data_IF_747168700312
#
_entry.id   IF_747168700312
#
_cell.length_a   1.000
_cell.length_b   1.000
_cell.length_c   1.000
_cell.angle_alpha   90.00
_cell.angle_beta   90.00
_cell.angle_gamma   90.00
#
_symmetry.space_group_name_H-M   'P 1'
#
loop_
_entity.id
_entity.type
_entity.pdbx_description
1 polymer ?
#
# COMPACT_ATOMS: atom_id res chain seq x y z
N UNK A 1 -24.85 20.33 87.08
CA UNK A 1 -25.17 18.84 87.34
C UNK A 1 -25.16 18.72 85.81
N UNK A 2 -23.69 18.28 85.35
CA UNK A 2 -23.41 17.05 85.31
C UNK A 2 -23.89 16.35 83.52
N UNK A 3 -22.52 16.12 82.88
CA UNK A 3 -22.29 15.31 82.35
C UNK A 3 -23.54 13.56 82.29
N UNK A 4 -23.91 13.80 80.71
CA UNK A 4 -23.46 12.44 79.92
C UNK A 4 -23.27 12.21 78.42
N UNK A 5 -22.12 11.76 78.39
CA UNK A 5 -21.87 10.87 77.14
C UNK A 5 -21.70 11.47 75.57
N UNK A 6 -20.92 11.89 74.88
CA UNK A 6 -19.96 11.15 74.46
C UNK A 6 -19.76 10.00 74.27
N UNK A 7 -19.85 9.33 72.92
CA UNK A 7 -20.45 8.84 72.52
C UNK A 7 -20.93 8.77 70.83
N UNK A 8 -19.94 9.09 69.65
CA UNK A 8 -19.11 7.46 69.52
C UNK A 8 -19.03 7.79 67.95
N UNK A 9 -18.80 8.78 66.71
CA UNK A 9 -19.53 8.54 65.67
C UNK A 9 -17.89 8.87 64.63
N UNK A 10 -16.43 8.87 65.46
CA UNK A 10 -15.50 9.34 64.28
C UNK A 10 -15.63 8.44 63.36
N UNK A 11 -16.28 8.83 61.79
CA UNK A 11 -16.42 8.95 60.73
C UNK A 11 -14.46 8.72 60.50
N UNK A 12 -14.08 7.61 60.40
CA UNK A 12 -12.73 7.59 59.76
C UNK A 12 -12.86 7.40 58.30
N UNK A 13 -12.16 8.30 57.82
CA UNK A 13 -12.13 8.98 56.50
C UNK A 13 -10.94 8.14 56.43
N UNK A 14 -11.00 6.81 55.94
CA UNK A 14 -9.76 5.60 55.64
C UNK A 14 -10.30 6.04 53.81
N UNK A 15 -9.98 7.35 53.53
CA UNK A 15 -9.61 7.30 51.90
C UNK A 15 -7.75 6.56 51.58
N UNK A 16 -8.20 5.41 51.94
CA UNK A 16 -7.16 4.81 51.58
C UNK A 16 -6.22 5.64 49.80
N UNK A 17 -5.83 6.48 49.94
CA UNK A 17 -4.37 6.95 48.61
C UNK A 17 -3.99 5.44 48.10
N UNK A 18 -5.06 4.66 47.23
CA UNK A 18 -4.05 3.64 46.33
C UNK A 18 -2.48 4.89 45.73
N UNK A 19 -1.86 5.09 45.84
CA UNK A 19 -0.91 5.42 45.19
C UNK A 19 -0.92 4.52 43.56
N UNK A 20 -1.74 4.45 43.06
CA UNK A 20 -0.88 4.00 42.04
C UNK A 20 0.67 4.36 41.33
N UNK A 21 0.86 3.10 40.92
CA UNK A 21 2.47 3.67 41.00
C UNK A 21 2.47 3.85 39.66
N UNK A 22 2.89 5.13 39.19
CA UNK A 22 3.63 5.80 37.81
C UNK A 22 4.01 4.46 37.46
N UNK A 23 3.87 3.82 36.42
CA UNK A 23 4.48 2.75 35.47
C UNK A 23 4.93 3.72 34.64
N UNK A 24 6.16 3.79 34.21
CA UNK A 24 7.08 4.54 33.08
C UNK A 24 6.94 3.26 32.03
N UNK A 25 6.71 3.77 30.50
CA UNK A 25 6.82 2.89 29.23
C UNK A 25 8.33 2.34 29.50
N UNK A 26 8.68 1.17 29.20
CA UNK A 26 9.56 0.64 29.09
C UNK A 26 10.38 0.57 27.29
N UNK A 27 9.11 -0.42 27.11
CA UNK A 27 9.33 -0.70 25.50
C UNK A 27 9.71 0.75 24.90
N UNK A 28 9.17 1.15 24.95
CA UNK A 28 9.39 3.10 23.70
C UNK A 28 10.75 3.57 24.12
N UNK A 29 11.26 3.26 24.83
CA UNK A 29 12.70 3.65 25.09
C UNK A 29 13.59 3.14 24.20
N UNK A 30 13.79 1.98 23.52
CA UNK A 30 14.36 1.33 22.45
C UNK A 30 13.49 0.94 21.51
N UNK A 31 13.02 1.85 20.75
CA UNK A 31 12.36 1.96 19.57
C UNK A 31 13.12 0.20 18.22
N UNK A 32 14.07 0.19 18.38
CA UNK A 32 14.80 -0.56 17.62
C UNK A 32 14.59 -2.28 18.04
N UNK A 33 14.04 -2.35 19.15
CA UNK A 33 13.61 -3.92 19.82
C UNK A 33 13.58 -4.98 18.31
N UNK A 34 13.64 -6.06 18.26
CA UNK A 34 13.02 -7.07 17.51
C UNK A 34 11.67 -7.24 18.12
N UNK A 35 11.11 -7.84 16.81
CA UNK A 35 9.80 -7.65 16.68
C UNK A 35 9.20 -9.27 17.60
N UNK A 36 9.94 -10.10 17.22
CA UNK A 36 9.59 -11.29 18.63
C UNK A 36 9.79 -10.80 20.05
N UNK A 37 10.50 -10.66 20.42
CA UNK A 37 11.36 -9.81 21.99
C UNK A 37 10.26 -9.14 22.46
N UNK A 38 9.78 -7.74 21.38
CA UNK A 38 8.88 -7.12 21.91
C UNK A 38 7.70 -7.70 22.08
N UNK A 39 6.97 -8.66 21.20
CA UNK A 39 5.78 -9.09 21.25
C UNK A 39 6.21 -10.03 22.73
N UNK A 40 6.87 -11.04 22.95
CA UNK A 40 7.47 -11.04 24.53
C UNK A 40 7.07 -9.93 25.59
N UNK A 41 7.91 -9.01 25.37
CA UNK A 41 7.88 -8.36 25.97
C UNK A 41 6.21 -7.20 26.86
N UNK A 42 5.24 -7.09 25.38
CA UNK A 42 4.12 -6.78 25.56
C UNK A 42 3.04 -7.98 26.53
N UNK A 43 3.54 -9.07 25.86
CA UNK A 43 2.53 -10.47 26.86
C UNK A 43 2.80 -10.68 27.84
N UNK A 44 3.70 -10.10 28.72
CA UNK A 44 3.81 -9.74 30.11
C UNK A 44 2.55 -8.70 30.77
N UNK A 45 2.96 -8.18 30.06
CA UNK A 45 2.14 -6.81 31.22
C UNK A 45 0.23 -6.63 31.15
N UNK A 46 0.20 -6.35 32.02
CA UNK A 46 -1.59 -5.89 32.45
C UNK A 46 -1.98 -4.44 31.82
N UNK A 47 -3.06 -4.94 31.70
CA UNK A 47 -3.75 -3.75 31.02
C UNK A 47 -3.72 -2.47 30.74
N UNK A 48 -3.57 -1.98 32.20
CA UNK A 48 -3.20 -0.75 32.85
C UNK A 48 -2.13 -0.40 31.89
N UNK A 49 -0.84 -1.18 32.08
CA UNK A 49 0.67 -0.88 31.62
C UNK A 49 0.74 -0.70 29.66
N UNK A 50 -0.08 -2.06 29.73
CA UNK A 50 -0.03 -1.57 28.19
C UNK A 50 -1.08 -0.48 27.44
N UNK A 51 -1.43 0.50 27.89
CA UNK A 51 -2.60 1.73 27.76
C UNK A 51 -1.50 2.49 27.90
N UNK A 52 -0.54 2.32 28.52
CA UNK A 52 0.85 3.24 29.00
C UNK A 52 1.82 2.99 28.02
N UNK A 53 2.15 2.01 27.55
CA UNK A 53 2.95 1.41 26.77
C UNK A 53 2.48 2.10 25.38
N UNK A 54 1.24 2.29 24.93
CA UNK A 54 0.51 2.77 23.19
C UNK A 54 0.63 3.79 23.80
N UNK A 55 0.30 5.02 24.50
CA UNK A 55 0.44 5.90 24.80
C UNK A 55 2.10 6.85 24.26
N UNK A 56 3.15 5.49 25.00
CA UNK A 56 4.47 5.99 24.79
C UNK A 56 4.55 5.88 23.36
N UNK A 57 4.61 4.30 22.74
CA UNK A 57 4.45 4.78 21.29
C UNK A 57 3.78 5.79 20.13
N UNK A 58 2.51 5.56 20.77
CA UNK A 58 1.91 6.78 19.80
C UNK A 58 2.85 8.05 19.90
N UNK A 59 3.29 8.54 20.82
CA UNK A 59 3.94 9.85 20.73
C UNK A 59 5.34 9.75 20.03
N UNK A 60 6.37 8.52 20.07
CA UNK A 60 7.08 8.24 19.16
C UNK A 60 6.48 8.30 17.72
N UNK A 61 5.10 8.03 17.37
CA UNK A 61 4.47 7.91 16.00
C UNK A 61 4.50 9.59 15.70
N UNK A 62 3.46 10.05 16.87
CA UNK A 62 3.85 11.52 16.43
C UNK A 62 4.91 12.57 15.83
N UNK A 63 6.12 11.51 16.58
CA UNK A 63 7.39 12.73 16.06
C UNK A 63 7.96 12.55 14.98
N UNK A 64 7.98 11.10 14.78
CA UNK A 64 8.06 10.45 13.21
C UNK A 64 7.12 10.92 12.47
N UNK A 65 6.15 11.09 12.26
CA UNK A 65 5.08 11.72 11.50
C UNK A 65 5.29 13.43 11.28
N UNK A 66 6.01 13.78 12.32
CA UNK A 66 6.62 15.60 12.25
C UNK A 66 7.68 15.34 11.14
N UNK A 67 8.35 14.57 11.50
CA UNK A 67 10.07 14.52 10.80
C UNK A 67 9.70 14.09 9.74
N UNK A 68 8.60 13.27 9.20
CA UNK A 68 8.52 13.06 7.78
C UNK A 68 7.64 14.52 7.02
N UNK A 69 6.70 14.95 7.52
CA UNK A 69 6.39 16.50 7.68
C UNK A 69 7.11 17.26 7.06
N UNK A 70 8.05 17.57 7.84
CA UNK A 70 9.47 18.59 7.75
C UNK A 70 10.44 18.12 6.38
N UNK A 71 10.04 16.75 6.38
CA UNK A 71 11.02 16.65 4.90
C UNK A 71 10.47 16.57 4.07
N UNK A 72 9.26 16.54 3.78
CA UNK A 72 8.37 16.97 2.89
C UNK A 72 7.85 18.18 2.27
N UNK A 73 7.89 19.05 3.36
CA UNK A 73 7.78 20.44 3.40
C UNK A 73 9.41 20.84 2.72
N UNK A 74 10.60 20.35 3.10
CA UNK A 74 11.78 20.79 2.28
C UNK A 74 11.97 20.39 1.00
N UNK A 75 11.33 19.41 0.40
CA UNK A 75 11.53 18.84 -0.65
C UNK A 75 10.37 19.88 -1.53
N UNK A 76 9.03 20.26 -1.10
CA UNK A 76 8.50 21.46 -1.93
C UNK A 76 9.51 22.58 -2.09
N UNK A 77 9.71 23.26 -0.88
CA UNK A 77 11.05 24.31 -1.01
C UNK A 77 11.95 23.90 -2.00
N UNK A 78 12.59 22.60 -2.31
CA UNK A 78 13.27 23.04 -3.58
C UNK A 78 12.65 22.30 -4.60
N UNK A 79 11.31 22.26 -4.79
CA UNK A 79 10.88 22.46 -6.16
C UNK A 79 10.22 23.48 -6.52
N UNK A 80 9.81 24.34 -5.74
CA UNK A 80 9.87 25.62 -6.14
C UNK A 80 10.79 26.95 -6.45
N UNK A 81 12.47 26.43 -5.69
CA UNK A 81 13.23 26.90 -6.61
C UNK A 81 13.97 26.12 -7.66
N UNK A 82 13.62 25.16 -8.28
CA UNK A 82 13.81 24.73 -9.39
C UNK A 82 12.86 25.29 -10.19
N UNK A 83 11.56 25.56 -9.98
CA UNK A 83 10.28 26.28 -10.94
C UNK A 83 10.87 27.32 -10.96
N UNK A 84 11.26 28.38 -9.86
CA UNK A 84 11.60 29.54 -10.02
C UNK A 84 13.38 29.47 -11.12
N UNK A 85 13.93 28.77 -10.98
CA UNK A 85 15.50 28.46 -11.75
C UNK A 85 15.08 28.19 -13.19
N UNK A 86 14.08 27.32 -13.61
CA UNK A 86 13.62 27.05 -14.75
C UNK A 86 12.79 28.35 -15.05
N UNK A 87 11.92 29.06 -15.04
CA UNK A 87 11.63 30.85 -15.30
C UNK A 87 12.27 31.47 -15.64
N UNK A 88 13.37 31.46 -14.56
CA UNK A 88 14.66 32.16 -14.60
C UNK A 88 15.24 32.12 -16.26
N UNK A 89 15.79 30.56 -16.07
CA UNK A 89 16.52 30.12 -17.51
C UNK A 89 15.06 30.70 -19.18
N UNK A 90 14.25 30.13 -18.96
CA UNK A 90 13.15 30.85 -20.28
C UNK A 90 13.32 32.04 -20.39
N UNK A 91 13.12 33.10 -19.37
CA UNK A 91 12.98 34.50 -19.35
C UNK A 91 14.49 34.97 -19.99
N UNK A 92 15.56 34.18 -19.77
CA UNK A 92 16.99 34.74 -19.83
C UNK A 92 17.04 34.47 -21.70
N UNK A 93 16.31 32.75 -21.90
CA UNK A 93 16.68 32.73 -22.96
C UNK A 93 16.18 33.70 -24.46
N UNK A 94 14.75 33.73 -24.04
CA UNK A 94 13.66 34.90 -24.48
C UNK A 94 14.47 36.20 -24.61
N UNK A 95 15.12 36.57 -23.73
CA UNK A 95 15.72 37.86 -23.95
C UNK A 95 17.07 37.78 -24.66
N UNK A 96 17.35 36.26 -25.11
CA UNK A 96 18.57 36.58 -25.88
C UNK A 96 18.14 36.22 -27.53
N UNK A 97 17.27 35.72 -27.92
CA UNK A 97 16.45 35.90 -28.74
C UNK A 97 15.88 36.82 -29.20
N UNK A 98 15.10 37.76 -28.74
CA UNK A 98 14.67 39.16 -28.82
C UNK A 98 15.78 40.11 -28.89
N UNK A 99 17.26 39.63 -28.21
CA UNK A 99 18.17 40.75 -28.88
C UNK A 99 18.83 40.27 -29.88
N UNK A 100 18.88 38.92 -30.53
CA UNK A 100 19.30 38.82 -32.17
C UNK A 100 18.65 38.99 -33.05
N UNK A 101 17.56 39.20 -32.60
CA UNK A 101 16.64 40.08 -34.04
C UNK A 101 16.93 41.27 -34.19
N UNK A 102 17.00 41.80 -32.96
CA UNK A 102 17.06 43.55 -32.98
C UNK A 102 18.36 43.99 -33.76
N UNK A 103 19.51 43.10 -33.57
CA UNK A 103 21.09 43.40 -33.66
C UNK A 103 21.46 42.96 -35.50
N UNK A 104 20.91 42.97 -36.63
CA UNK A 104 21.35 42.92 -37.64
C UNK A 104 22.54 43.80 -38.40
N UNK A 105 23.16 44.90 -37.14
CA UNK A 105 24.08 45.69 -37.52
C UNK A 105 25.03 45.67 -36.02
N UNK A 106 26.24 45.65 -36.72
CA UNK A 106 27.33 45.36 -35.59
C UNK A 106 27.68 46.27 -34.78
N UNK A 107 27.72 45.40 -33.43
CA UNK A 107 29.20 45.87 -32.60
C UNK A 107 29.61 45.00 -31.66
N UNK A 108 30.72 44.71 -31.47
CA UNK A 108 31.90 44.00 -30.88
C UNK A 108 30.99 43.94 -29.06
N UNK A 109 30.01 45.16 -28.58
CA UNK A 109 29.28 44.94 -27.96
C UNK A 109 28.25 43.91 -27.71
N UNK A 110 27.62 43.97 -28.97
CA UNK A 110 26.41 42.94 -28.88
C UNK A 110 26.91 41.49 -28.56
N UNK A 111 27.77 40.90 -28.88
CA UNK A 111 28.73 39.73 -28.32
C UNK A 111 28.85 39.63 -27.25
N UNK A 112 29.37 40.47 -26.10
CA UNK A 112 29.48 40.77 -25.14
C UNK A 112 28.42 40.36 -24.22
N UNK A 113 27.29 40.82 -24.87
CA UNK A 113 26.07 41.32 -24.37
C UNK A 113 25.32 40.12 -24.44
N UNK A 114 25.30 39.02 -25.68
CA UNK A 114 25.30 37.44 -25.88
C UNK A 114 26.39 36.48 -25.01
N UNK A 115 27.20 36.87 -24.65
CA UNK A 115 28.32 35.89 -24.06
C UNK A 115 27.80 35.80 -22.72
N UNK A 116 27.67 37.29 -21.89
CA UNK A 116 27.19 37.92 -20.92
C UNK A 116 26.11 37.60 -20.48
N UNK A 117 25.00 37.18 -21.34
CA UNK A 117 23.65 36.35 -21.30
C UNK A 117 23.69 34.61 -20.79
N UNK A 118 24.43 34.16 -22.12
CA UNK A 118 25.03 32.57 -21.88
C UNK A 118 25.86 32.35 -20.64
N UNK A 119 26.75 33.07 -19.82
CA UNK A 119 27.15 33.00 -18.60
C UNK A 119 26.01 32.98 -17.49
N UNK A 120 25.43 34.01 -17.59
CA UNK A 120 24.32 33.61 -16.32
C UNK A 120 22.95 32.38 -17.03
N UNK A 121 23.01 32.12 -17.64
CA UNK A 121 22.19 30.99 -18.09
C UNK A 121 23.21 29.81 -17.61
N UNK A 122 23.95 29.50 -17.58
CA UNK A 122 24.66 28.59 -17.32
C UNK A 122 24.55 28.95 -15.74
N UNK A 123 25.17 29.79 -15.06
CA UNK A 123 25.48 30.02 -13.65
C UNK A 123 23.66 29.38 -13.13
N UNK A 124 22.73 29.73 -13.77
CA UNK A 124 21.55 29.90 -13.16
C UNK A 124 21.16 27.91 -13.31
N UNK A 125 22.22 27.29 -14.52
CA UNK A 125 21.57 26.01 -14.80
C UNK A 125 22.50 24.81 -13.83
N UNK A 126 23.82 25.44 -13.41
CA UNK A 126 24.34 24.66 -12.22
C UNK A 126 24.05 24.86 -11.07
N UNK A 127 23.00 26.05 -10.68
CA UNK A 127 22.29 26.37 -9.46
C UNK A 127 21.31 25.59 -9.24
N UNK A 128 20.51 25.40 -10.58
CA UNK A 128 19.49 24.40 -10.49
C UNK A 128 19.98 22.35 -10.25
N UNK A 129 20.80 22.34 -10.88
CA UNK A 129 21.51 21.15 -10.54
C UNK A 129 21.96 20.76 -9.34
N UNK A 130 22.28 21.87 -8.41
CA UNK A 130 22.48 21.48 -7.30
C UNK A 130 21.75 21.39 -6.19
N UNK A 131 20.56 22.33 -6.81
CA UNK A 131 19.14 22.07 -5.87
C UNK A 131 18.42 21.06 -6.14
N UNK A 132 18.18 20.33 -7.41
CA UNK A 132 18.37 18.64 -7.75
C UNK A 132 19.03 17.70 -6.97
N UNK A 133 20.19 18.12 -6.70
CA UNK A 133 21.07 17.09 -6.11
C UNK A 133 20.80 17.10 -4.63
N UNK A 134 20.32 18.26 -3.42
CA UNK A 134 19.73 18.90 -2.75
C UNK A 134 18.57 17.91 -2.62
N UNK A 135 17.45 17.92 -3.35
CA UNK A 135 16.73 17.09 -3.28
C UNK A 135 16.52 15.79 -3.14
N UNK A 136 17.33 15.21 -4.27
CA UNK A 136 17.79 13.65 -3.64
C UNK A 136 18.02 13.50 -2.42
N UNK A 137 19.09 13.96 -1.93
CA UNK A 137 19.63 13.63 -0.48
C UNK A 137 18.11 13.48 0.34
N UNK A 138 17.49 14.63 0.31
CA UNK A 138 16.31 15.00 1.24
C UNK A 138 14.92 13.71 0.78
N UNK A 139 15.09 13.05 -0.37
CA UNK A 139 14.19 11.77 -0.65
C UNK A 139 14.85 10.87 -0.32
N UNK A 140 16.15 10.35 -0.34
CA UNK A 140 16.41 9.14 0.69
C UNK A 140 16.29 9.15 2.21
N UNK A 141 16.66 10.87 2.75
CA UNK A 141 16.19 10.72 3.89
C UNK A 141 14.53 11.01 4.47
N UNK A 142 14.00 10.86 3.24
CA UNK A 142 12.60 10.95 4.08
C UNK A 142 11.92 9.06 3.36
N UNK A 143 12.95 8.91 2.90
CA UNK A 143 12.51 7.35 2.61
C UNK A 143 12.50 6.44 4.26
N UNK A 144 14.14 6.93 4.84
CA UNK A 144 14.07 6.27 5.68
C UNK A 144 13.59 6.64 7.08
N UNK A 145 13.24 7.79 7.30
CA UNK A 145 11.90 8.57 8.07
C UNK A 145 10.69 7.86 8.13
N UNK A 146 10.25 7.50 6.73
CA UNK A 146 9.01 6.70 6.63
C UNK A 146 9.18 5.04 7.00
N UNK A 147 10.24 4.55 6.88
CA UNK A 147 10.47 3.46 7.24
C UNK A 147 10.26 3.28 9.20
N UNK A 148 10.98 4.13 9.51
CA UNK A 148 10.91 4.54 11.03
C UNK A 148 9.70 4.85 11.27
N UNK A 149 8.93 5.43 10.63
CA UNK A 149 7.65 5.89 11.16
C UNK A 149 6.31 4.29 11.04
N UNK A 150 6.57 3.75 10.02
CA UNK A 150 6.03 2.45 9.34
C UNK A 150 6.44 1.24 10.59
N UNK A 151 7.89 1.22 10.76
CA UNK A 151 8.37 0.10 12.37
C UNK A 151 7.34 0.72 13.79
N UNK A 152 7.37 1.95 13.81
CA UNK A 152 6.64 2.46 15.05
C UNK A 152 5.02 2.47 15.48
N UNK A 153 4.86 2.39 13.96
CA UNK A 153 3.06 2.55 13.40
C UNK A 153 3.15 0.43 13.86
N UNK A 154 3.66 -0.24 13.22
CA UNK A 154 3.58 -1.72 13.25
C UNK A 154 3.56 -1.84 14.74
N UNK A 155 4.66 -1.72 15.75
CA UNK A 155 4.61 -1.98 16.87
C UNK A 155 3.92 -1.41 17.89
N UNK A 156 3.32 -0.27 17.24
CA UNK A 156 1.95 0.36 18.32
C UNK A 156 0.51 -0.69 17.96
N UNK A 157 0.59 -1.19 16.47
CA UNK A 157 -0.49 -2.20 15.98
C UNK A 157 -0.40 -3.42 17.18
N UNK A 158 1.03 -3.96 17.42
CA UNK A 158 1.03 -5.13 17.81
C UNK A 158 0.45 -4.93 19.66
N UNK A 159 0.97 -3.84 20.10
CA UNK A 159 0.28 -3.30 21.36
C UNK A 159 -0.93 -2.96 21.39
N UNK A 160 -1.87 -2.40 20.35
CA UNK A 160 -2.98 -2.72 20.08
C UNK A 160 -3.85 -3.70 20.24
N UNK A 161 -3.33 -4.81 19.27
CA UNK A 161 -3.77 -6.25 19.29
C UNK A 161 -4.18 -6.69 20.53
N UNK A 162 -2.67 -6.68 20.98
CA UNK A 162 -2.13 -7.10 22.76
C UNK A 162 -3.76 -6.57 23.70
N UNK A 163 -3.67 -5.78 23.54
CA UNK A 163 -4.95 -4.80 24.63
C UNK A 163 -6.31 -5.61 24.23
N UNK A 164 -6.62 -5.55 22.65
CA UNK A 164 -7.96 -6.18 22.17
C UNK A 164 -8.21 -7.27 22.62
N UNK A 165 -6.68 -8.45 22.81
CA UNK A 165 -7.06 -9.81 23.14
C UNK A 165 -7.48 -9.89 24.41
N UNK A 166 -7.14 -8.74 25.58
CA UNK A 166 -7.27 -8.84 27.16
C UNK A 166 -8.58 -8.13 27.23
N UNK A 167 -9.03 -7.11 26.64
CA UNK A 167 -10.39 -6.04 26.96
C UNK A 167 -11.27 -6.94 26.61
N UNK A 168 -11.51 -6.98 25.50
CA UNK A 168 -12.03 -8.05 24.29
C UNK A 168 -13.01 -7.03 23.65
N UNK A 169 -13.76 -7.12 22.78
CA UNK A 169 -14.70 -6.20 21.65
C UNK A 169 -16.17 -6.06 22.23
N UNK A 170 -16.32 -4.81 22.11
CA UNK A 170 -17.67 -4.37 22.06
C UNK A 170 -18.96 -5.70 21.91
N UNK A 171 -20.12 -5.11 22.03
CA UNK A 171 -21.54 -6.11 21.85
C UNK A 171 -21.68 -6.65 20.35
N UNK A 172 -21.57 -5.47 19.68
CA UNK A 172 -21.31 -5.33 18.07
C UNK A 172 -19.98 -6.24 17.35
N UNK A 173 -19.32 -6.62 18.30
CA UNK A 173 -17.71 -7.03 17.35
C UNK A 173 -16.98 -6.24 16.91
N UNK A 174 -17.05 -4.79 17.79
CA UNK A 174 -15.84 -3.57 17.67
C UNK A 174 -15.03 -3.38 18.41
N UNK A 175 -13.80 -3.12 18.14
CA UNK A 175 -12.90 -2.55 18.99
C UNK A 175 -13.29 -1.41 20.00
N UNK A 176 -13.11 -1.33 21.38
CA UNK A 176 -13.25 -0.53 22.25
C UNK A 176 -13.10 0.70 21.66
N UNK A 177 -13.74 1.93 22.18
CA UNK A 177 -13.47 3.31 21.13
C UNK A 177 -12.10 4.14 22.02
N UNK A 178 -11.30 3.38 23.14
CA UNK A 178 -10.03 3.83 23.68
C UNK A 178 -9.17 3.13 22.76
N UNK A 179 -9.18 1.79 22.34
CA UNK A 179 -8.29 1.71 21.20
C UNK A 179 -8.26 1.99 19.60
N UNK A 180 -9.77 1.96 19.54
CA UNK A 180 -10.15 3.03 18.28
C UNK A 180 -9.42 4.24 17.84
N UNK A 181 -9.48 5.40 19.29
CA UNK A 181 -8.70 6.40 18.99
C UNK A 181 -7.19 6.72 18.64
N UNK A 182 -6.61 5.32 18.98
CA UNK A 182 -5.48 4.80 18.34
C UNK A 182 -5.11 4.62 16.62
N UNK A 183 -6.18 3.85 16.44
CA UNK A 183 -6.47 3.07 15.29
C UNK A 183 -6.33 4.58 14.32
N UNK A 184 -7.46 5.47 14.32
CA UNK A 184 -7.97 6.36 13.86
C UNK A 184 -6.83 7.26 13.64
N UNK A 185 -5.43 7.31 14.56
CA UNK A 185 -4.66 8.69 14.39
C UNK A 185 -3.71 7.82 13.55
N UNK A 186 -2.94 6.38 13.77
CA UNK A 186 -2.59 5.51 12.79
C UNK A 186 -3.39 5.57 11.33
N UNK A 187 -4.15 5.75 11.26
CA UNK A 187 -4.93 5.75 9.54
C UNK A 187 -4.52 7.41 9.07
N UNK A 188 -4.87 7.96 9.98
CA UNK A 188 -4.69 9.65 9.60
C UNK A 188 -2.93 9.92 9.06
N UNK A 189 -2.44 9.08 9.67
CA UNK A 189 -0.45 9.59 10.15
C UNK A 189 -0.01 8.40 8.52
N UNK A 190 -0.57 7.42 8.26
CA UNK A 190 -0.05 6.11 7.24
C UNK A 190 -0.78 6.52 5.74
N UNK A 191 -1.41 7.42 5.99
CA UNK A 191 -2.03 8.18 4.52
C UNK A 191 -0.87 8.65 3.74
N UNK A 192 -0.86 8.33 2.49
CA UNK A 192 0.57 8.86 1.93
C UNK A 192 0.53 9.64 0.42
N UNK A 193 0.25 10.84 1.11
CA UNK A 193 0.43 12.59 -0.74
C UNK A 193 0.97 12.21 -1.02
N UNK A 194 1.17 11.60 -1.99
CA UNK A 194 2.03 11.71 -3.10
C UNK A 194 1.84 13.00 -4.55
N UNK A 195 2.28 13.74 -4.47
CA UNK A 195 2.08 15.43 -4.78
C UNK A 195 2.88 14.24 -6.56
N UNK A 196 2.20 13.91 -7.14
CA UNK A 196 2.61 13.95 -9.09
C UNK A 196 2.72 15.18 -9.73
N UNK A 197 3.59 15.53 -9.48
CA UNK A 197 4.09 17.04 -10.47
C UNK A 197 5.16 16.94 -11.28
N UNK A 198 6.44 16.32 -11.13
CA UNK A 198 7.69 16.40 -11.98
C UNK A 198 7.98 14.90 -12.20
N UNK A 199 7.83 14.94 -13.72
CA UNK A 199 8.40 13.71 -14.76
C UNK A 199 9.54 13.39 -14.54
N UNK A 200 10.70 13.92 -13.84
CA UNK A 200 12.21 13.60 -13.85
C UNK A 200 12.64 13.11 -12.60
N UNK A 201 11.53 13.54 -11.73
CA UNK A 201 11.59 13.07 -10.60
C UNK A 201 10.81 11.56 -10.31
N UNK A 202 9.91 10.71 -10.66
CA UNK A 202 8.86 9.67 -10.75
C UNK A 202 9.72 8.73 -11.12
N UNK A 203 11.11 8.82 -11.86
CA UNK A 203 12.02 7.34 -11.91
C UNK A 203 12.72 7.49 -10.57
N UNK A 204 13.36 8.49 -9.50
CA UNK A 204 14.19 8.36 -8.68
C UNK A 204 12.88 7.87 -7.89
N UNK A 205 12.00 8.69 -7.74
CA UNK A 205 11.04 8.02 -6.65
C UNK A 205 10.72 6.80 -6.77
N UNK A 206 10.34 5.79 -7.76
CA UNK A 206 9.90 4.59 -8.05
C UNK A 206 11.41 3.83 -7.80
N UNK A 207 12.40 3.88 -8.12
CA UNK A 207 13.78 3.18 -7.84
C UNK A 207 13.87 3.33 -6.25
N UNK A 208 13.94 4.61 -5.43
CA UNK A 208 13.78 4.32 -4.05
C UNK A 208 12.90 3.68 -3.51
N UNK A 209 11.08 3.80 -4.19
CA UNK A 209 10.58 2.94 -3.87
C UNK A 209 10.74 0.99 -3.64
N UNK A 210 11.23 1.28 -4.97
CA UNK A 210 11.53 -0.60 -5.31
C UNK A 210 13.21 -0.77 -4.47
N UNK A 211 13.80 -0.22 -4.02
CA UNK A 211 14.97 -0.80 -3.36
C UNK A 211 15.12 -0.66 -1.97
N UNK A 212 13.17 0.19 -1.35
CA UNK A 212 13.78 0.58 -0.02
C UNK A 212 12.96 -1.21 0.49
N UNK A 213 13.84 -1.66 1.74
CA UNK A 213 13.32 -2.55 2.73
C UNK A 213 11.32 -2.82 3.19
N UNK A 214 10.85 -1.88 3.00
CA UNK A 214 9.48 -1.54 3.37
C UNK A 214 8.74 -1.41 2.47
N UNK A 215 9.40 -0.89 0.96
CA UNK A 215 8.14 -0.51 0.47
C UNK A 215 8.12 -1.66 -0.86
N UNK A 216 9.60 -1.78 -1.86
CA UNK A 216 9.36 -3.00 -2.48
C UNK A 216 9.63 -4.00 -2.29
N UNK A 217 10.23 -4.48 -1.18
CA UNK A 217 11.05 -5.51 -0.98
C UNK A 217 9.25 -6.67 -0.21
N UNK A 218 8.71 -5.51 0.52
CA UNK A 218 7.86 -6.81 0.83
C UNK A 218 6.28 -6.90 0.40
N UNK A 219 6.19 -5.82 -0.31
CA UNK A 219 5.29 -6.41 -1.11
C UNK A 219 5.69 -6.96 -3.00
N UNK A 220 7.06 -7.49 -3.07
CA UNK A 220 7.65 -7.87 -4.11
C UNK A 220 7.53 -9.62 -3.38
N UNK A 221 7.79 -9.74 -2.35
CA UNK A 221 7.37 -10.73 -1.58
C UNK A 221 5.71 -11.50 -2.01
N UNK A 222 4.70 -10.73 -1.91
CA UNK A 222 3.28 -10.66 -1.66
C UNK A 222 2.99 -11.31 -3.10
N UNK A 223 3.75 -10.45 -4.38
CA UNK A 223 3.21 -10.21 -5.85
C UNK A 223 3.76 -12.17 -5.67
N UNK A 224 5.18 -12.35 -5.33
CA UNK A 224 5.77 -13.42 -6.10
C UNK A 224 5.13 -14.68 -5.48
N UNK A 225 4.04 -14.75 -4.37
CA UNK A 225 3.50 -15.40 -4.03
C UNK A 225 1.78 -15.55 -4.96
N UNK A 226 1.37 -14.41 -4.69
CA UNK A 226 0.40 -14.27 -5.58
C UNK A 226 0.36 -14.80 -7.41
N UNK A 227 1.68 -14.54 -8.66
CA UNK A 227 2.28 -14.80 -9.27
C UNK A 227 2.50 -16.51 -9.69
N UNK A 228 2.99 -17.23 -8.30
CA UNK A 228 3.07 -18.23 -7.90
C UNK A 228 1.64 -19.12 -8.09
N UNK A 229 0.56 -18.26 -7.27
CA UNK A 229 -0.58 -19.24 -7.25
C UNK A 229 -1.38 -19.04 -8.85
N UNK A 230 -1.19 -18.11 -9.17
CA UNK A 230 -2.01 -17.98 -10.61
C UNK A 230 -1.07 -19.16 -11.37
N UNK A 231 0.26 -19.40 -11.67
CA UNK A 231 1.09 -20.04 -12.34
C UNK A 231 0.67 -21.79 -12.17
N UNK A 232 0.27 -21.73 -10.72
CA UNK A 232 -0.15 -22.82 -9.79
C UNK A 232 -1.41 -23.36 -10.91
N UNK A 233 -2.57 -22.42 -10.83
CA UNK A 233 -3.48 -22.13 -11.36
C UNK A 233 -3.41 -22.91 -12.30
N UNK A 234 -2.83 -22.08 -13.53
CA UNK A 234 -2.60 -22.06 -15.03
C UNK A 234 -2.11 -23.53 -15.14
N UNK A 235 -1.02 -24.09 -14.69
CA UNK A 235 -0.83 -25.80 -14.82
C UNK A 235 -1.72 -27.01 -14.50
N UNK A 236 -2.72 -26.44 -13.49
CA UNK A 236 -4.15 -27.51 -12.72
C UNK A 236 -4.95 -26.92 -14.00
N UNK A 237 -5.30 -26.02 -14.80
CA UNK A 237 -5.71 -26.09 -15.31
C UNK A 237 -5.55 -26.57 -17.32
N UNK A 238 -4.24 -26.64 -17.53
CA UNK A 238 -3.53 -27.32 -18.30
C UNK A 238 -3.70 -29.14 -18.39
N UNK A 239 -3.58 -29.21 -17.19
CA UNK A 239 -3.54 -30.60 -16.66
C UNK A 239 -4.88 -31.32 -16.93
N UNK A 240 -6.05 -30.47 -16.63
CA UNK A 240 -7.37 -31.12 -16.90
C UNK A 240 -7.89 -30.99 -17.98
N UNK A 241 -7.29 -30.25 -18.61
CA UNK A 241 -7.95 -29.58 -20.37
C UNK A 241 -7.17 -30.92 -21.04
N UNK A 242 -5.75 -31.38 -20.30
CA UNK A 242 -5.29 -32.76 -21.13
C UNK A 242 -5.92 -34.26 -20.89
N UNK A 243 -6.09 -34.05 -19.67
CA UNK A 243 -7.24 -35.24 -19.19
C UNK A 243 -8.42 -35.57 -19.43
N UNK A 244 -9.01 -34.56 -19.68
CA UNK A 244 -10.75 -34.86 -20.04
C UNK A 244 -10.85 -34.80 -21.83
N UNK A 245 -9.48 -34.44 -22.51
CA UNK A 245 -9.58 -34.81 -24.10
C UNK A 245 -9.16 -35.71 -24.64
N UNK A 246 -8.21 -36.58 -23.14
CA UNK A 246 -7.94 -37.88 -23.45
C UNK A 246 -8.77 -38.81 -22.58
N UNK A 247 -9.59 -38.64 -22.37
CA UNK A 247 -11.01 -38.95 -21.21
C UNK A 247 -12.20 -39.02 -22.52
N UNK A 248 -12.56 -38.55 -23.50
CA UNK A 248 -13.41 -38.49 -23.98
C UNK A 248 -13.11 -38.98 -25.66
N UNK A 249 -11.63 -39.04 -25.71
CA UNK A 249 -11.28 -40.01 -26.56
C UNK A 249 -11.22 -40.91 -26.73
N UNK A 250 -10.71 -41.58 -25.28
CA UNK A 250 -11.26 -42.93 -25.10
C UNK A 250 -12.63 -43.51 -24.59
N UNK A 251 -13.52 -42.64 -24.14
CA UNK A 251 -15.02 -43.27 -23.62
C UNK A 251 -15.81 -42.81 -25.35
N UNK A 252 -15.07 -43.24 -26.54
CA UNK A 252 -15.47 -42.83 -27.86
C UNK A 252 -16.51 -42.02 -28.41
N UNK A 253 -16.51 -40.60 -27.98
CA UNK A 253 -17.55 -39.75 -28.08
C UNK A 253 -17.36 -38.82 -29.16
N UNK A 254 -16.12 -39.15 -29.50
CA UNK A 254 -15.64 -38.50 -30.59
C UNK A 254 -15.73 -38.80 -32.36
N UNK A 255 -15.39 -40.34 -32.02
CA UNK A 255 -15.76 -40.69 -33.32
C UNK A 255 -16.76 -40.49 -34.08
N UNK A 256 -17.28 -40.34 -33.59
CA UNK A 256 -19.13 -40.27 -34.27
C UNK A 256 -19.27 -39.01 -35.49
N UNK A 257 -19.16 -37.78 -35.68
CA UNK A 257 -19.31 -36.76 -36.32
C UNK A 257 -18.89 -36.57 -37.40
N UNK A 258 -17.91 -37.03 -38.30
CA UNK A 258 -16.49 -36.97 -39.27
C UNK A 258 -17.02 -37.59 -40.55
N UNK A 259 -18.19 -39.12 -40.18
CA UNK A 259 -17.80 -39.89 -41.07
C UNK A 259 -19.36 -39.78 -42.19
N UNK A 260 -20.32 -38.86 -41.99
CA UNK A 260 -21.30 -38.79 -42.93
C UNK A 260 -21.65 -37.84 -43.54
N UNK A 261 -20.44 -36.94 -44.27
CA UNK A 261 -20.49 -35.87 -45.00
C UNK A 261 -19.60 -36.39 -46.12
N UNK A 262 -19.74 -37.58 -46.66
CA UNK A 262 -19.31 -37.98 -47.73
C UNK A 262 -20.13 -39.12 -48.96
N UNK A 263 -20.81 -38.83 -49.36
CA UNK A 263 -21.85 -39.22 -50.73
C UNK A 263 -22.90 -38.51 -51.03
N UNK A 264 -22.99 -37.92 -51.91
CA UNK A 264 -23.91 -37.57 -52.36
C UNK A 264 -24.24 -36.66 -53.79
N UNK A 265 -23.76 -37.31 -55.10
CA UNK A 265 -23.56 -36.49 -56.12
C UNK A 265 -24.90 -36.13 -56.42
N UNK A 266 -24.89 -34.58 -56.64
CA UNK A 266 -26.26 -34.02 -57.61
C UNK A 266 -26.42 -32.82 -56.87
N UNK A 267 -26.33 -31.67 -57.78
CA UNK A 267 -27.08 -30.32 -57.65
C UNK A 267 -27.01 -29.32 -56.48
N UNK A 268 -26.12 -28.72 -55.98
CA UNK A 268 -25.89 -27.11 -56.32
C UNK A 268 -26.99 -26.29 -55.42
N UNK A 269 -26.61 -26.15 -54.26
CA UNK A 269 -27.18 -24.51 -53.84
C UNK A 269 -27.76 -25.54 -52.19
N UNK A 270 -27.25 -24.24 -51.42
CA UNK A 270 -27.49 -24.21 -49.58
C UNK A 270 -27.01 -25.06 -48.89
N UNK A 271 -25.62 -24.62 -48.39
CA UNK A 271 -24.57 -24.83 -47.32
C UNK A 271 -24.47 -23.96 -46.28
N UNK A 272 -25.61 -24.05 -45.36
CA UNK A 272 -26.41 -23.14 -44.30
C UNK A 272 -27.10 -23.56 -42.94
N UNK A 273 -27.60 -25.09 -43.41
CA UNK A 273 -28.09 -26.05 -42.67
C UNK A 273 -27.76 -26.73 -41.95
N UNK A 274 -26.99 -27.41 -41.90
CA UNK A 274 -26.08 -28.94 -41.43
C UNK A 274 -25.82 -28.54 -39.80
N UNK A 275 -25.49 -27.25 -38.92
CA UNK A 275 -24.86 -27.36 -37.49
C UNK A 275 -26.77 -27.09 -36.96
N UNK A 276 -28.30 -26.89 -37.20
CA UNK A 276 -28.61 -26.90 -36.10
C UNK A 276 -29.65 -28.39 -35.73
N UNK A 277 -29.27 -29.43 -36.45
CA UNK A 277 -30.00 -30.54 -36.29
C UNK A 277 -29.17 -31.80 -35.14
N UNK A 278 -28.43 -31.83 -35.12
CA UNK A 278 -27.45 -33.15 -33.94
C UNK A 278 -27.42 -32.38 -32.42
N UNK A 279 -27.94 -31.71 -31.95
CA UNK A 279 -28.33 -31.04 -30.55
C UNK A 279 -29.32 -31.82 -30.21
N UNK A 280 -30.62 -32.25 -30.45
CA UNK A 280 -31.69 -32.26 -30.26
C UNK A 280 -32.31 -33.39 -29.83
N UNK A 281 -30.96 -34.41 -30.85
CA UNK A 281 -31.83 -36.14 -30.80
C UNK A 281 -31.57 -36.76 -29.95
N UNK A 282 -30.06 -36.60 -29.03
CA UNK A 282 -29.61 -37.72 -28.26
C UNK A 282 -30.04 -37.48 -26.81
N UNK A 283 -30.53 -36.15 -26.02
CA UNK A 283 -31.11 -36.20 -24.56
C UNK A 283 -32.12 -36.70 -24.38
N UNK A 284 -32.80 -37.16 -25.42
CA UNK A 284 -34.16 -38.17 -25.60
C UNK A 284 -34.07 -39.31 -24.58
N UNK A 285 -33.37 -40.15 -25.17
CA UNK A 285 -33.22 -41.42 -24.96
C UNK A 285 -32.26 -41.24 -23.68
N UNK A 286 -31.57 -40.58 -23.58
CA UNK A 286 -31.23 -40.57 -22.06
C UNK A 286 -32.07 -40.69 -20.58
N UNK A 287 -33.21 -39.61 -21.07
CA UNK A 287 -34.15 -39.33 -19.83
C UNK A 287 -35.33 -40.52 -19.63
N UNK A 288 -35.45 -41.46 -20.38
CA UNK A 288 -36.39 -42.68 -21.02
C UNK A 288 -36.06 -44.01 -19.80
N UNK A 289 -34.24 -43.99 -20.11
CA UNK A 289 -33.79 -45.17 -19.07
C UNK A 289 -33.78 -44.79 -17.89
N UNK A 290 -34.01 -43.74 -17.16
CA UNK A 290 -33.98 -43.20 -15.75
C UNK A 290 -35.13 -43.05 -14.78
N UNK A 291 -36.47 -43.48 -15.59
CA UNK A 291 -37.48 -43.16 -14.80
C UNK A 291 -38.31 -44.47 -14.66
N UNK A 292 -37.95 -45.52 -15.17
CA UNK A 292 -38.83 -46.90 -14.84
C UNK A 292 -37.92 -47.95 -13.56
N UNK A 293 -36.79 -47.42 -12.97
CA UNK A 293 -36.14 -48.23 -12.47
C UNK A 293 -36.46 -47.63 -10.52
N UNK A 294 -37.21 -46.41 -10.77
CA UNK A 294 -37.33 -45.72 -9.08
C UNK A 294 -38.72 -45.97 -8.90
N UNK A 295 -39.27 -47.28 -8.60
CA UNK A 295 -40.53 -46.81 -8.12
C UNK A 295 -40.88 -48.34 -7.96
N UNK A 296 -40.33 -49.05 -7.09
CA UNK A 296 -40.41 -50.12 -6.42
C UNK A 296 -39.45 -50.29 -4.94
N UNK A 297 -39.24 -49.05 -4.21
CA UNK A 297 -38.75 -48.85 -3.08
C UNK A 297 -39.45 -48.31 -2.69
N UNK A 298 -40.36 -47.81 -2.37
CA UNK A 298 -40.85 -47.01 -1.35
C UNK A 298 -42.90 -47.15 -0.96
#
# INVERSE_FOLDING_TARGET
MMRTLLVGFMLITNMTLFAASSYKATTAQNPDIDDDKFSIMISYLPEDKLFVEAQAWKKLLEDASRDVAIAQLNIKKQNDKIELHKKKIETQKEKIETKEEATSNIDKKAEKIAQKAEKKVKEVEVAKEKAEEKKIDVLEDLAKLREKRTKISDKLNLILLEINERIGTKVDGTEKDEVLAYRRYINSVSGVKIDITDSTSTIVNIKEWLISDQGGLRWLKNIAIFISIILLSLLASYIIRNGVTKALKLSGCIIGIRDQCGSHNGHSRSRRFCCRFCFTRNFEQFCKRNYDDGLSSF
#
